data_IF_741985860325
#
_entry.id   IF_741985860325
#
_cell.length_a   1.000
_cell.length_b   1.000
_cell.length_c   1.000
_cell.angle_alpha   90.00
_cell.angle_beta   90.00
_cell.angle_gamma   90.00
#
_symmetry.space_group_name_H-M   'P 1'
#
loop_
_entity.id
_entity.type
_entity.pdbx_description
1 polymer ?
#
# COMPACT_ATOMS: atom_id res chain seq x y z
N UNK A 1 -12.95 -10.58 13.40
CA UNK A 1 -13.72 -9.12 12.45
C UNK A 1 -12.32 -8.77 11.57
N UNK A 2 -11.17 -8.48 11.87
CA UNK A 2 -10.25 -8.37 11.15
C UNK A 2 -9.85 -9.03 9.85
N UNK A 3 -9.85 -10.24 9.98
CA UNK A 3 -9.23 -11.59 9.07
C UNK A 3 -10.58 -11.14 8.15
N UNK A 4 -11.34 -10.99 7.76
CA UNK A 4 -12.39 -10.20 6.83
C UNK A 4 -12.14 -8.94 5.94
N UNK A 5 -10.98 -8.16 6.58
CA UNK A 5 -10.80 -6.65 5.96
C UNK A 5 -9.75 -7.18 5.28
N UNK A 6 -9.08 -8.55 5.54
CA UNK A 6 -7.86 -8.76 4.83
C UNK A 6 -7.80 -9.34 3.32
N UNK A 7 -9.07 -10.22 3.30
CA UNK A 7 -9.50 -10.71 2.39
C UNK A 7 -10.55 -9.78 1.31
N UNK A 8 -10.54 -8.56 1.60
CA UNK A 8 -10.38 -7.66 0.69
C UNK A 8 -9.17 -7.21 -0.19
N UNK A 9 -8.28 -7.43 0.22
CA UNK A 9 -6.72 -6.82 -0.21
C UNK A 9 -6.35 -7.46 -0.83
N UNK A 10 -6.25 -9.04 -1.10
CA UNK A 10 -5.23 -9.89 -1.80
C UNK A 10 -5.85 -11.47 -2.76
N UNK A 11 -5.33 -11.80 -3.83
CA UNK A 11 -5.45 -11.95 -4.76
C UNK A 11 -5.70 -13.25 -5.27
N UNK A 12 -4.83 -13.80 -6.64
CA UNK A 12 -5.33 -14.41 -8.12
C UNK A 12 -6.53 -15.63 -7.26
N UNK A 13 -8.09 -16.27 -7.54
CA UNK A 13 -8.65 -16.93 -7.93
C UNK A 13 -8.73 -17.97 -6.80
N UNK A 14 -7.49 -18.73 -6.70
CA UNK A 14 -7.28 -20.54 -5.61
C UNK A 14 -7.14 -19.37 -4.21
N UNK A 15 -6.16 -18.89 -4.00
CA UNK A 15 -6.31 -18.06 -2.98
C UNK A 15 -7.43 -17.89 -1.68
N UNK A 16 -8.05 -17.33 -2.77
CA UNK A 16 -9.18 -16.61 -2.07
C UNK A 16 -10.39 -17.84 -1.92
N UNK A 17 -10.40 -18.92 -2.60
CA UNK A 17 -11.03 -19.71 -2.33
C UNK A 17 -10.74 -20.81 -0.56
N UNK A 18 -9.64 -21.14 -0.91
CA UNK A 18 -8.26 -21.65 0.38
C UNK A 18 -9.17 -20.68 1.35
N UNK A 19 -9.10 -19.60 1.77
CA UNK A 19 -8.97 -18.97 2.68
C UNK A 19 -10.29 -18.42 3.43
N UNK A 20 -11.69 -18.93 2.31
CA UNK A 20 -12.72 -18.80 2.75
C UNK A 20 -13.20 -19.92 3.22
N UNK A 21 -12.59 -21.38 2.88
CA UNK A 21 -13.11 -22.34 3.25
C UNK A 21 -12.19 -22.43 5.02
N UNK A 22 -11.14 -22.10 5.23
CA UNK A 22 -10.34 -21.87 6.43
C UNK A 22 -11.15 -20.96 7.47
N UNK A 23 -12.12 -19.95 6.69
CA UNK A 23 -12.62 -18.90 7.77
C UNK A 23 -13.87 -19.82 8.42
N UNK A 24 -14.69 -20.50 7.05
CA UNK A 24 -15.45 -21.29 7.21
C UNK A 24 -15.41 -22.33 8.75
N UNK A 25 -14.58 -22.96 8.67
CA UNK A 25 -14.37 -24.20 9.27
C UNK A 25 -13.84 -23.81 10.69
N UNK A 26 -13.14 -22.57 11.36
CA UNK A 26 -13.21 -21.65 12.04
C UNK A 26 -14.25 -20.97 12.77
N UNK A 27 -15.53 -20.46 11.90
CA UNK A 27 -16.91 -20.05 11.95
C UNK A 27 -17.74 -20.95 12.48
N UNK A 28 -18.10 -22.36 12.09
CA UNK A 28 -18.65 -23.46 11.70
C UNK A 28 -19.72 -23.19 12.87
N UNK A 29 -19.53 -23.30 14.25
CA UNK A 29 -20.29 -23.67 15.58
C UNK A 29 -20.71 -22.37 15.93
N UNK A 30 -19.69 -21.37 15.79
CA UNK A 30 -20.40 -20.20 16.29
C UNK A 30 -21.39 -19.57 14.83
N UNK A 31 -21.09 -19.26 13.76
CA UNK A 31 -22.37 -18.64 12.95
C UNK A 31 -22.40 -19.55 11.76
N UNK A 32 -23.67 -20.55 11.52
CA UNK A 32 -23.78 -21.45 10.33
C UNK A 32 -24.30 -20.52 9.58
N UNK A 33 -24.40 -19.03 9.34
CA UNK A 33 -25.03 -18.41 8.28
C UNK A 33 -24.05 -17.63 7.94
N UNK A 34 -23.10 -17.39 8.62
CA UNK A 34 -21.53 -16.94 7.96
C UNK A 34 -20.85 -17.81 7.28
N UNK A 35 -20.83 -19.07 7.80
CA UNK A 35 -20.34 -20.30 7.28
C UNK A 35 -20.77 -20.46 6.29
N UNK A 36 -21.90 -21.25 5.70
CA UNK A 36 -22.70 -20.96 4.38
C UNK A 36 -22.52 -19.92 3.43
N UNK A 37 -22.42 -18.48 3.58
CA UNK A 37 -21.87 -17.37 3.11
C UNK A 37 -20.21 -17.57 2.15
N UNK A 38 -19.28 -17.55 3.64
CA UNK A 38 -17.59 -18.11 2.90
C UNK A 38 -18.09 -19.19 2.44
N UNK A 39 -18.59 -20.11 2.49
CA UNK A 39 -18.71 -21.70 1.44
C UNK A 39 -18.55 -21.31 0.30
N UNK A 40 -19.99 -20.18 -0.43
CA UNK A 40 -21.34 -19.92 -1.37
C UNK A 40 -20.03 -19.13 -1.98
N UNK A 41 -18.45 -18.62 -1.14
CA UNK A 41 -18.06 -17.30 -1.71
C UNK A 41 -16.39 -18.36 -2.60
N UNK A 42 -16.29 -19.22 -1.58
CA UNK A 42 -15.39 -20.40 -2.01
C UNK A 42 -15.74 -20.77 -3.08
N UNK A 43 -16.21 -21.18 -3.71
CA UNK A 43 -16.87 -21.23 -4.91
C UNK A 43 -17.75 -20.42 -6.19
N UNK A 44 -17.60 -19.27 -5.66
CA UNK A 44 -17.85 -18.39 -6.80
C UNK A 44 -16.78 -17.49 -7.26
N UNK A 45 -15.28 -18.12 -7.24
CA UNK A 45 -14.18 -17.72 -7.64
C UNK A 45 -13.66 -17.39 -8.86
N UNK A 46 -14.21 -17.73 -9.99
CA UNK A 46 -14.60 -17.38 -11.31
C UNK A 46 -15.42 -15.88 -11.64
N UNK A 47 -16.50 -16.09 -10.80
CA UNK A 47 -17.62 -14.88 -10.62
C UNK A 47 -16.75 -13.63 -10.31
N UNK A 48 -15.98 -13.44 -9.31
CA UNK A 48 -15.32 -12.92 -8.27
C UNK A 48 -14.31 -12.27 -9.33
N UNK A 49 -13.50 -13.31 -9.62
CA UNK A 49 -12.26 -13.70 -10.70
C UNK A 49 -12.89 -12.00 -12.33
N UNK A 50 -13.86 -12.23 -12.40
CA UNK A 50 -14.65 -11.65 -13.58
C UNK A 50 -15.18 -10.04 -13.19
N UNK A 51 -15.53 -10.40 -12.16
CA UNK A 51 -16.14 -8.88 -11.56
C UNK A 51 -14.79 -7.94 -11.29
N UNK A 52 -13.77 -8.28 -10.44
CA UNK A 52 -12.75 -7.83 -10.49
C UNK A 52 -12.15 -7.13 -11.45
N UNK A 53 -12.02 -8.06 -12.81
CA UNK A 53 -11.06 -8.03 -13.77
C UNK A 53 -11.84 -6.65 -14.42
N UNK A 54 -12.96 -6.35 -14.46
CA UNK A 54 -14.09 -5.23 -15.16
C UNK A 54 -14.29 -3.90 -14.00
N UNK A 55 -13.97 -3.94 -12.91
CA UNK A 55 -14.10 -2.81 -11.96
C UNK A 55 -12.31 -2.23 -12.39
N UNK A 56 -11.15 -3.47 -12.17
CA UNK A 56 -10.12 -3.18 -12.59
C UNK A 56 -9.50 -2.01 -13.61
N UNK A 57 -10.16 -3.03 -14.87
CA UNK A 57 -10.53 -2.05 -16.28
C UNK A 57 -11.13 -0.71 -16.06
N UNK A 58 -12.30 -0.86 -15.68
CA UNK A 58 -13.10 0.22 -15.22
C UNK A 58 -12.29 1.48 -14.74
N UNK A 59 -11.62 1.06 -13.36
CA UNK A 59 -10.89 2.29 -12.51
C UNK A 59 -9.71 2.85 -13.23
N UNK A 60 -8.89 1.49 -14.26
CA UNK A 60 -7.44 2.16 -15.16
C UNK A 60 -8.16 3.31 -15.94
N UNK A 61 -9.48 2.87 -16.91
CA UNK A 61 -9.81 3.71 -18.02
C UNK A 61 -10.13 5.27 -17.75
N UNK A 62 -10.92 5.28 -16.18
CA UNK A 62 -10.84 6.39 -15.46
C UNK A 62 -9.46 7.43 -15.08
N UNK A 63 -8.56 6.61 -14.50
CA UNK A 63 -7.57 6.75 -14.09
C UNK A 63 -6.27 7.30 -15.28
N UNK A 64 -6.80 6.61 -16.37
CA UNK A 64 -6.20 7.34 -17.67
C UNK A 64 -6.61 8.61 -18.09
N UNK A 65 -7.99 8.68 -17.87
CA UNK A 65 -8.67 9.85 -18.29
C UNK A 65 -8.36 10.97 -17.55
N UNK A 66 -8.50 11.01 -16.06
CA UNK A 66 -8.20 12.03 -15.40
C UNK A 66 -6.58 12.13 -15.36
N UNK A 67 -5.89 11.40 -15.54
CA UNK A 67 -4.40 11.72 -16.11
C UNK A 67 -4.32 12.41 -17.20
N UNK A 68 -4.91 12.16 -18.32
CA UNK A 68 -5.11 12.83 -19.56
C UNK A 68 -5.55 14.20 -19.53
N UNK A 69 -6.76 14.76 -18.46
CA UNK A 69 -7.16 15.78 -17.91
C UNK A 69 -6.13 16.69 -17.09
N UNK A 70 -5.24 16.57 -17.20
CA UNK A 70 -3.83 17.54 -16.18
C UNK A 70 -3.41 17.39 -15.19
N UNK A 71 -2.99 15.75 -14.54
CA UNK A 71 -2.50 15.42 -13.64
C UNK A 71 -2.71 13.92 -13.17
N UNK A 72 -1.62 13.40 -12.59
CA UNK A 72 -2.00 11.93 -12.25
C UNK A 72 -1.81 12.13 -10.71
N UNK A 73 -2.80 11.87 -9.62
CA UNK A 73 -2.75 12.21 -8.69
C UNK A 73 -1.53 12.03 -7.70
N UNK A 74 -0.76 11.12 -8.26
CA UNK A 74 0.29 10.23 -7.57
C UNK A 74 1.44 11.83 -7.38
N UNK A 75 1.43 12.27 -8.51
CA UNK A 75 2.08 13.06 -9.24
C UNK A 75 2.00 14.64 -8.15
N UNK A 76 0.96 15.02 -7.67
CA UNK A 76 0.01 15.78 -7.10
C UNK A 76 1.10 15.60 -5.83
N UNK A 77 0.43 14.49 -5.33
CA UNK A 77 0.88 13.52 -3.33
C UNK A 77 2.67 13.97 -3.37
N UNK A 78 3.48 13.69 -4.79
CA UNK A 78 4.63 13.44 -4.45
C UNK A 78 4.99 15.59 -4.51
N UNK A 79 4.50 16.21 -4.82
CA UNK A 79 4.84 17.86 -4.71
C UNK A 79 4.21 18.01 -2.74
N UNK A 80 3.69 16.84 -2.25
CA UNK A 80 3.16 17.47 -1.12
C UNK A 80 4.08 16.56 -0.08
N UNK A 81 5.36 15.90 -0.48
CA UNK A 81 6.29 15.02 0.35
C UNK A 81 6.77 16.17 1.27
N UNK A 82 6.56 15.94 2.25
CA UNK A 82 7.39 16.93 3.83
C UNK A 82 9.36 16.48 3.84
N UNK A 83 10.17 16.99 3.17
CA UNK A 83 11.51 16.66 2.80
C UNK A 83 11.90 16.63 4.26
N UNK A 84 11.71 15.30 5.11
CA UNK A 84 12.48 15.16 6.11
C UNK A 84 14.06 15.68 6.36
N UNK A 85 14.10 16.55 7.48
CA UNK A 85 16.04 17.30 7.46
C UNK A 85 16.34 16.23 7.34
N UNK A 86 17.93 16.46 7.21
CA UNK A 86 19.23 16.20 7.04
C UNK A 86 19.49 15.93 8.55
N UNK A 87 19.36 14.95 9.04
CA UNK A 87 20.64 14.93 10.73
C UNK A 87 22.43 14.88 10.48
N UNK A 88 23.08 15.94 9.79
CA UNK A 88 23.86 15.77 9.25
C UNK A 88 24.91 17.06 9.41
N UNK A 89 24.84 17.98 10.48
CA UNK A 89 26.07 19.42 10.43
C UNK A 89 25.81 19.73 11.82
N UNK A 90 26.14 18.97 12.71
CA UNK A 90 27.36 19.43 13.75
C UNK A 90 28.37 19.03 13.46
N UNK A 91 29.65 20.05 13.55
CA UNK A 91 30.89 19.83 12.91
C UNK A 91 31.33 21.28 13.52
N UNK A 92 32.09 21.37 14.59
CA UNK A 92 32.80 21.90 15.60
C UNK A 92 33.61 22.89 14.52
N UNK A 93 33.64 24.12 14.86
CA UNK A 93 34.16 24.98 14.41
C UNK A 93 34.71 25.68 16.47
N UNK A 94 35.89 24.57 16.47
CA UNK A 94 37.07 25.10 18.01
C UNK A 94 38.04 25.44 17.22
N UNK A 95 38.55 27.16 17.46
CA UNK A 95 39.48 27.24 17.80
C UNK A 95 40.82 26.70 17.62
N UNK A 96 42.00 26.95 16.56
CA UNK A 96 43.00 27.06 17.19
C UNK A 96 43.72 28.52 16.59
N UNK A 97 44.70 28.99 17.91
CA UNK A 97 45.23 30.30 17.71
C UNK A 97 47.09 30.17 17.43
N UNK A 98 47.50 31.19 17.32
CA UNK A 98 48.87 31.03 16.84
C UNK A 98 49.50 30.36 16.11
N UNK A 99 50.82 30.60 15.64
CA UNK A 99 51.93 31.28 14.93
C UNK A 99 52.11 31.90 13.61
N UNK A 100 53.37 32.51 13.51
CA UNK A 100 54.25 33.42 14.15
C UNK A 100 54.58 34.51 12.90
N UNK A 101 55.27 35.37 13.17
CA UNK A 101 55.92 36.60 12.32
C UNK A 101 57.25 35.96 11.37
N UNK A 102 57.46 36.24 10.51
CA UNK A 102 59.09 37.16 9.88
C UNK A 102 59.40 36.55 8.72
N UNK A 103 60.06 37.13 8.24
CA UNK A 103 61.54 37.45 7.52
C UNK A 103 60.96 37.45 5.44
N UNK A 104 60.67 38.09 4.70
CA UNK A 104 61.81 39.44 4.36
C UNK A 104 62.52 39.20 3.16
N UNK A 105 62.24 39.31 2.27
CA UNK A 105 63.02 39.55 0.94
C UNK A 105 62.31 40.97 0.44
#
# INVERSE_FOLDING_TARGET
>A
AEALAWIGHFPPGSLYSQLCQLLAMALGDSDPLATAGLLAESLSVTTRHQLLAIVHARTRKKRKAAAAAGGDISDQLQGLSLREGDPGQDSQDSQNSQDSQNSQD
#
